data_IF_779338242127
#
_entry.id   IF_779338242127
#
_cell.length_a   1.000
_cell.length_b   1.000
_cell.length_c   1.000
_cell.angle_alpha   90.00
_cell.angle_beta   90.00
_cell.angle_gamma   90.00
#
_symmetry.space_group_name_H-M   'P 1'
#
loop_
_entity.id
_entity.type
_entity.pdbx_description
1 polymer ?
#
# COMPACT_ATOMS: atom_id res chain seq x y z
N UNK A 1 -30.67 -6.00 8.41
CA UNK A 1 -30.55 -5.89 7.34
C UNK A 1 -29.99 -4.44 7.12
N UNK A 2 -31.28 -4.26 6.23
CA UNK A 2 -30.34 -2.21 6.08
C UNK A 2 -29.27 -1.40 7.18
N UNK A 3 -30.26 -1.75 8.45
CA UNK A 3 -29.98 -0.81 9.86
C UNK A 3 -28.05 -1.49 10.33
N UNK A 4 -28.00 -2.96 10.02
CA UNK A 4 -26.67 -3.34 10.13
C UNK A 4 -25.84 -2.84 9.00
N UNK A 5 -25.99 -2.93 7.72
CA UNK A 5 -25.23 -2.55 6.13
C UNK A 5 -25.09 -0.89 7.19
N UNK A 6 -26.07 -0.15 7.13
CA UNK A 6 -25.80 1.41 7.38
C UNK A 6 -24.91 1.78 9.10
N UNK A 7 -24.87 0.25 9.84
CA UNK A 7 -24.17 0.86 10.94
C UNK A 7 -22.84 0.03 10.73
N UNK A 8 -22.36 -1.23 9.59
CA UNK A 8 -20.78 -1.34 9.82
C UNK A 8 -20.21 -0.20 8.55
N UNK A 9 -21.08 -0.04 7.62
CA UNK A 9 -20.67 1.15 6.29
C UNK A 9 -19.66 2.11 7.60
N UNK A 10 -20.50 3.10 8.56
CA UNK A 10 -20.34 4.24 9.63
C UNK A 10 -19.51 3.68 10.45
N UNK A 11 -19.17 2.20 10.84
CA UNK A 11 -17.86 1.84 11.42
C UNK A 11 -16.90 1.59 10.88
N UNK A 12 -16.66 0.94 9.41
CA UNK A 12 -15.61 1.11 8.75
C UNK A 12 -15.13 2.42 8.02
N UNK A 13 -16.28 3.69 7.65
CA UNK A 13 -15.68 5.07 7.97
C UNK A 13 -14.50 5.81 8.32
N UNK A 14 -14.99 5.08 10.25
CA UNK A 14 -13.96 6.03 11.25
C UNK A 14 -12.92 4.83 11.30
N UNK A 15 -12.23 4.10 10.79
CA UNK A 15 -11.06 3.63 11.31
C UNK A 15 -10.36 4.60 10.73
N UNK A 16 -9.19 4.16 11.50
CA UNK A 16 -7.87 5.68 11.55
C UNK A 16 -7.40 5.79 9.82
N UNK A 17 -7.42 4.66 9.32
CA UNK A 17 -6.29 4.84 8.31
C UNK A 17 -7.58 5.32 6.94
N UNK A 18 -8.82 5.43 7.19
CA UNK A 18 -9.41 5.97 5.80
C UNK A 18 -10.06 7.43 6.79
N UNK A 19 -9.97 7.77 7.50
CA UNK A 19 -9.96 9.10 8.43
C UNK A 19 -8.50 9.69 7.88
N UNK A 20 -7.56 9.17 7.98
CA UNK A 20 -6.13 9.75 7.36
C UNK A 20 -5.89 10.31 6.16
N UNK A 21 -6.67 9.05 5.54
CA UNK A 21 -7.05 9.25 4.06
C UNK A 21 -7.82 10.96 4.05
N UNK A 22 -9.18 10.94 3.95
CA UNK A 22 -9.91 11.89 3.94
C UNK A 22 -9.07 13.34 4.63
N UNK A 23 -8.35 13.24 5.40
CA UNK A 23 -7.72 14.61 6.50
C UNK A 23 -6.40 14.86 5.11
N UNK A 24 -5.94 14.14 4.38
CA UNK A 24 -4.97 14.20 2.96
C UNK A 24 -5.78 14.82 2.33
N UNK A 25 -6.96 14.76 1.51
CA UNK A 25 -7.37 15.27 1.13
C UNK A 25 -8.54 16.33 1.56
N UNK A 26 -8.36 17.08 3.05
CA UNK A 26 -9.17 18.11 3.20
C UNK A 26 -8.28 18.99 3.73
N UNK A 27 -6.97 18.71 4.34
CA UNK A 27 -6.05 20.12 4.27
C UNK A 27 -5.93 20.88 3.13
N UNK A 28 -5.21 19.95 2.25
CA UNK A 28 -5.08 21.24 0.96
C UNK A 28 -6.13 21.71 0.79
N UNK A 29 -7.35 21.61 0.43
CA UNK A 29 -9.05 22.03 0.16
C UNK A 29 -9.35 23.28 1.23
N UNK A 30 -8.75 22.69 2.67
CA UNK A 30 -9.23 23.92 3.34
C UNK A 30 -8.02 24.77 3.89
N UNK A 31 -6.89 24.86 2.64
CA UNK A 31 -5.73 25.18 2.98
C UNK A 31 -4.94 25.36 4.39
N UNK A 32 -5.19 24.26 5.03
CA UNK A 32 -4.26 24.67 6.22
C UNK A 32 -3.19 24.44 5.97
N UNK A 33 -2.48 25.43 7.18
CA UNK A 33 -1.08 25.06 7.20
C UNK A 33 -0.50 23.73 8.20
N UNK A 34 -0.78 23.11 7.40
CA UNK A 34 -0.07 21.38 8.28
C UNK A 34 0.82 20.45 7.81
N UNK A 35 1.54 20.93 8.68
CA UNK A 35 2.95 20.06 8.06
C UNK A 35 3.48 18.57 8.69
N UNK A 36 3.36 17.48 8.28
CA UNK A 36 3.92 16.55 9.07
C UNK A 36 4.77 16.34 9.95
N UNK A 37 5.15 16.61 10.97
CA UNK A 37 6.80 16.63 11.49
C UNK A 37 7.39 14.90 11.49
N UNK A 38 8.55 15.84 10.81
CA UNK A 38 9.54 15.10 10.36
C UNK A 38 9.99 13.64 11.24
N UNK A 39 10.13 13.87 12.50
CA UNK A 39 10.36 13.22 13.67
C UNK A 39 9.14 12.13 13.71
N UNK A 40 8.24 12.27 13.79
CA UNK A 40 6.75 11.44 13.40
C UNK A 40 6.76 10.65 12.56
N UNK A 41 7.18 10.79 11.25
CA UNK A 41 7.20 10.23 9.98
C UNK A 41 8.17 9.60 9.92
N UNK A 42 9.45 9.59 10.62
CA UNK A 42 10.35 8.86 10.46
C UNK A 42 10.22 7.80 11.49
N UNK A 43 9.91 8.00 13.13
CA UNK A 43 9.51 6.91 13.76
C UNK A 43 8.66 5.96 13.34
N UNK A 44 7.53 6.15 12.45
CA UNK A 44 6.20 5.26 12.40
C UNK A 44 6.96 4.79 11.25
N UNK A 45 7.58 4.78 9.99
CA UNK A 45 8.15 4.05 8.70
C UNK A 45 9.08 3.57 10.06
N UNK A 46 10.01 3.96 11.06
CA UNK A 46 10.88 2.75 11.42
C UNK A 46 10.24 1.62 11.90
N UNK A 47 8.78 2.09 13.16
CA UNK A 47 8.22 1.32 13.64
C UNK A 47 7.48 0.38 13.25
N UNK A 48 6.82 0.62 11.60
CA UNK A 48 5.91 -0.15 10.99
C UNK A 48 6.97 -1.07 10.36
N UNK A 49 7.95 -0.99 9.42
CA UNK A 49 9.43 -1.55 9.23
C UNK A 49 9.86 -2.57 10.25
N UNK A 50 10.11 -2.24 11.49
CA UNK A 50 10.30 -2.99 12.76
C UNK A 50 9.27 -4.11 12.88
N UNK A 51 7.88 -3.41 13.17
CA UNK A 51 6.60 -4.63 13.45
C UNK A 51 6.56 -5.56 12.19
N UNK A 52 6.33 -5.16 10.83
CA UNK A 52 5.87 -5.81 9.96
C UNK A 52 7.08 -6.84 9.85
N UNK A 53 8.62 -6.49 9.41
CA UNK A 53 9.52 -7.78 10.06
C UNK A 53 9.70 -8.24 10.69
N UNK A 54 8.82 -8.08 11.95
CA UNK A 54 9.05 -9.03 13.25
C UNK A 54 7.87 -9.92 12.91
N UNK A 55 6.99 -9.37 12.82
CA UNK A 55 5.86 -10.24 12.74
C UNK A 55 6.06 -11.54 11.67
N UNK A 56 5.90 -10.73 10.82
CA UNK A 56 6.23 -11.73 9.42
C UNK A 56 7.61 -12.82 9.80
N UNK A 57 8.66 -12.32 10.96
CA UNK A 57 9.35 -13.71 11.46
C UNK A 57 9.66 -14.27 11.66
N UNK A 58 8.30 -13.87 12.97
CA UNK A 58 7.57 -14.42 13.39
C UNK A 58 6.82 -15.71 13.12
N UNK A 59 6.01 -15.09 12.46
CA UNK A 59 4.70 -15.93 11.85
C UNK A 59 5.85 -17.72 10.56
N UNK A 60 6.76 -17.11 9.96
CA UNK A 60 7.99 -17.96 9.60
C UNK A 60 8.65 -18.86 10.69
N UNK A 61 8.84 -18.94 11.31
CA UNK A 61 9.54 -19.41 12.41
C UNK A 61 8.68 -21.06 12.63
N UNK A 62 7.53 -20.87 12.92
CA UNK A 62 6.55 -21.62 13.16
C UNK A 62 6.20 -22.51 11.96
N UNK A 63 6.78 -22.27 10.91
CA UNK A 63 6.35 -22.62 9.45
C UNK A 63 7.20 -23.97 9.21
N UNK A 64 6.73 -24.94 8.55
CA UNK A 64 7.84 -26.12 8.12
C UNK A 64 8.41 -26.11 6.57
N UNK A 65 9.44 -26.56 6.48
CA UNK A 65 9.92 -26.18 5.50
C UNK A 65 9.46 -26.48 4.14
N UNK A 66 8.28 -27.38 4.11
CA UNK A 66 7.38 -27.57 3.09
C UNK A 66 6.78 -26.09 3.00
N UNK A 67 6.16 -25.66 3.84
CA UNK A 67 5.67 -24.58 3.72
C UNK A 67 6.28 -23.17 3.32
N UNK A 68 7.21 -22.81 3.78
CA UNK A 68 8.62 -21.85 3.76
C UNK A 68 8.09 -22.02 2.30
N UNK A 69 8.85 -23.61 1.72
CA UNK A 69 8.77 -23.29 0.52
C UNK A 69 7.97 -22.76 -0.82
N UNK A 70 6.59 -23.31 -0.26
CA UNK A 70 5.41 -22.60 -0.49
C UNK A 70 5.40 -21.31 -0.76
N UNK A 71 5.38 -20.55 0.43
CA UNK A 71 5.54 -19.68 0.17
C UNK A 71 6.64 -18.75 -0.23
N UNK A 72 7.62 -18.75 -0.23
CA UNK A 72 8.81 -18.31 -1.68
C UNK A 72 8.21 -19.02 -2.68
N UNK A 73 7.95 -19.52 -2.90
CA UNK A 73 7.37 -19.83 -4.63
C UNK A 73 6.37 -19.02 -4.76
N UNK A 74 5.34 -18.84 -3.90
CA UNK A 74 4.17 -17.16 -4.39
C UNK A 74 4.76 -16.39 -4.45
N UNK A 75 5.94 -15.71 -3.13
CA UNK A 75 6.20 -14.50 -3.33
C UNK A 75 6.97 -14.45 -4.79
N UNK A 76 7.95 -15.37 -5.19
CA UNK A 76 8.73 -15.24 -6.25
C UNK A 76 7.52 -15.24 -7.52
N UNK A 77 6.31 -15.96 -7.91
CA UNK A 77 5.50 -15.55 -8.79
C UNK A 77 4.69 -14.43 -8.54
N UNK A 78 4.43 -13.67 -7.16
CA UNK A 78 4.10 -12.82 -7.37
C UNK A 78 5.09 -11.23 -7.46
N UNK A 79 6.29 -11.69 -7.74
CA UNK A 79 7.30 -10.53 -7.93
C UNK A 79 7.42 -10.28 -9.28
N UNK A 80 7.35 -11.79 -9.92
CA UNK A 80 7.51 -11.42 -11.60
C UNK A 80 5.99 -10.96 -12.15
N UNK A 81 4.98 -11.81 -11.56
CA UNK A 81 3.38 -10.98 -11.77
C UNK A 81 3.58 -9.36 -11.87
N UNK A 82 4.03 -9.23 -10.55
CA UNK A 82 4.59 -7.73 -10.39
C UNK A 82 4.54 -6.92 -11.32
N UNK A 83 6.08 -7.63 -11.90
CA UNK A 83 7.16 -6.30 -12.46
C UNK A 83 7.12 -6.90 -13.83
N UNK A 84 5.99 -7.92 -14.36
CA UNK A 84 5.15 -7.73 -15.50
C UNK A 84 4.55 -6.88 -15.89
N UNK A 85 3.32 -6.66 -15.28
CA UNK A 85 2.06 -5.93 -14.98
C UNK A 85 2.32 -4.62 -15.25
N UNK A 86 3.35 -3.80 -13.78
CA UNK A 86 4.15 -2.93 -14.16
C UNK A 86 5.03 -2.29 -15.23
N UNK A 87 6.10 -3.26 -16.21
CA UNK A 87 6.03 -3.44 -17.71
C UNK A 87 5.13 -3.05 -18.68
N UNK A 88 4.44 -4.04 -18.64
CA UNK A 88 2.89 -3.75 -19.39
C UNK A 88 2.10 -2.67 -19.36
N UNK A 89 2.49 -1.92 -18.12
CA UNK A 89 1.37 -0.71 -17.95
C UNK A 89 2.26 0.27 -18.51
N UNK A 90 3.03 0.22 -18.11
CA UNK A 90 4.11 1.04 -18.68
C UNK A 90 4.48 1.23 -20.26
N UNK A 91 4.61 0.42 -20.88
CA UNK A 91 4.22 -0.20 -22.70
C UNK A 91 3.22 0.86 -22.85
N UNK A 92 1.62 0.22 -22.26
CA UNK A 92 0.64 0.22 -23.01
C UNK A 92 0.23 1.88 -22.75
N UNK A 93 0.74 2.34 -21.40
CA UNK A 93 0.41 4.24 -21.37
C UNK A 93 1.51 4.50 -22.56
N UNK A 94 2.78 3.92 -22.60
CA UNK A 94 3.72 4.93 -24.07
C UNK A 94 2.67 4.79 -24.99
N UNK A 95 2.28 3.56 -25.80
CA UNK A 95 1.42 3.43 -26.72
C UNK A 95 0.38 4.35 -27.33
N UNK A 96 -0.41 4.43 -25.96
CA UNK A 96 -2.10 4.70 -25.81
C UNK A 96 -1.80 6.66 -25.48
N UNK A 97 -0.72 7.00 -24.96
CA UNK A 97 -1.17 8.19 -24.24
C UNK A 97 0.02 9.18 -24.80
N UNK A 98 -0.05 10.30 -24.11
CA UNK A 98 1.22 11.60 -25.34
C UNK A 98 1.76 11.87 -23.69
N UNK A 99 1.96 11.19 -22.50
CA UNK A 99 2.85 11.11 -21.32
C UNK A 99 4.64 10.98 -21.69
N UNK A 100 5.49 11.90 -21.17
CA UNK A 100 6.60 11.45 -21.29
C UNK A 100 7.47 10.41 -20.76
N UNK A 101 8.48 9.86 -21.31
CA UNK A 101 8.92 8.42 -20.81
C UNK A 101 9.48 8.53 -19.23
N UNK A 102 9.38 9.46 -18.62
CA UNK A 102 9.72 9.69 -16.43
C UNK A 102 8.36 9.37 -16.12
N UNK A 103 6.88 10.05 -17.01
CA UNK A 103 5.89 10.40 -16.17
C UNK A 103 5.40 9.08 -16.26
N UNK A 104 5.23 8.20 -17.62
CA UNK A 104 4.52 7.20 -18.01
C UNK A 104 5.39 5.47 -17.33
N UNK A 105 6.63 5.62 -16.90
CA UNK A 105 7.45 4.81 -15.73
C UNK A 105 6.75 5.34 -14.62
N UNK A 106 6.76 6.62 -14.34
CA UNK A 106 6.59 6.57 -12.37
C UNK A 106 4.90 5.87 -12.51
N UNK A 107 3.80 6.24 -13.12
CA UNK A 107 2.91 5.70 -13.26
C UNK A 107 2.62 4.36 -13.34
N UNK A 108 3.21 3.93 -14.74
CA UNK A 108 2.91 2.23 -14.26
C UNK A 108 4.13 1.42 -13.64
N UNK A 109 4.98 1.88 -13.16
CA UNK A 109 5.81 1.11 -11.85
C UNK A 109 5.09 1.23 -10.26
#
# INVERSE_FOLDING_TARGET
>A
MAEELLHNFVTNLFQPLLLFFFMGFLVPILKVPFEFPKALYQSLVIYLLIAIGWHGGELMAHLSSREIAVAGGLAAVGFVTNAFIGYLATVILRRTTRMRQIDAVTVGA
#
